data_IF_519867242111
#
_entry.id   IF_519867242111
#
_cell.length_a   1.000
_cell.length_b   1.000
_cell.length_c   1.000
_cell.angle_alpha   90.00
_cell.angle_beta   90.00
_cell.angle_gamma   90.00
#
_symmetry.space_group_name_H-M   'P 1'
#
loop_
_entity.id
_entity.type
_entity.pdbx_description
1 polymer ?
#
# COMPACT_ATOMS: atom_id res chain seq x y z
N UNK A 1 -0.08 -2.79 -11.33
CA UNK A 1 -0.19 -3.82 -10.76
C UNK A 1 0.58 -3.12 -9.40
N UNK A 2 -0.22 -3.91 -8.05
CA UNK A 2 0.06 -3.08 -6.80
C UNK A 2 1.51 -3.21 -6.81
N UNK A 3 2.63 -1.90 -6.20
CA UNK A 3 3.77 -2.12 -5.87
C UNK A 3 4.19 -2.90 -4.28
N UNK A 4 4.83 -4.18 -4.41
CA UNK A 4 5.30 -4.92 -3.55
C UNK A 4 6.94 -5.53 -3.42
N UNK A 5 7.87 -4.10 -4.47
CA UNK A 5 8.60 -4.29 -4.48
C UNK A 5 9.79 -3.38 -3.11
N UNK A 6 11.06 -3.51 -2.75
CA UNK A 6 11.48 -2.84 -1.74
C UNK A 6 11.53 -1.31 -2.49
N UNK A 7 11.20 -0.35 -1.68
CA UNK A 7 10.84 1.23 -1.81
C UNK A 7 11.96 1.99 -0.60
N UNK A 8 12.17 3.25 -0.97
CA UNK A 8 12.07 3.86 0.58
C UNK A 8 10.91 3.93 1.56
N UNK A 9 12.09 3.92 2.65
CA UNK A 9 10.56 3.50 3.74
C UNK A 9 9.27 4.75 4.02
N UNK A 10 9.60 5.51 3.53
CA UNK A 10 8.66 6.64 3.31
C UNK A 10 7.89 6.52 2.26
N UNK A 11 7.68 6.15 1.22
CA UNK A 11 6.99 5.71 -0.07
C UNK A 11 6.39 4.65 -0.09
N UNK A 12 6.91 3.71 0.34
CA UNK A 12 6.81 2.00 0.91
C UNK A 12 5.53 2.31 1.72
N UNK A 13 6.10 3.25 3.19
CA UNK A 13 4.44 3.05 3.92
C UNK A 13 3.07 3.90 3.36
N UNK A 14 3.77 5.02 2.56
CA UNK A 14 2.24 6.07 1.87
C UNK A 14 1.83 4.56 1.43
N UNK A 15 2.40 3.78 0.16
CA UNK A 15 1.65 3.31 -0.98
C UNK A 15 1.18 2.01 -0.41
N UNK A 16 1.16 1.63 0.80
CA UNK A 16 0.56 0.73 1.59
C UNK A 16 -0.88 0.99 1.78
N UNK A 17 -1.03 2.45 1.78
CA UNK A 17 -2.65 3.15 1.79
C UNK A 17 -3.20 2.75 0.70
N UNK A 18 -2.49 3.16 -0.36
CA UNK A 18 -3.12 3.54 -2.08
C UNK A 18 -2.83 2.59 -3.69
N UNK A 19 -1.82 2.09 -3.00
CA UNK A 19 -1.29 1.21 -4.22
C UNK A 19 -0.04 -0.10 -4.04
N UNK A 20 0.16 0.38 -2.81
CA UNK A 20 1.42 -1.05 -2.35
C UNK A 20 0.40 -2.23 -2.11
N UNK A 21 1.65 -3.44 -1.37
CA UNK A 21 1.18 -4.42 -0.85
C UNK A 21 2.59 -5.12 -0.92
N UNK A 22 2.21 -6.06 0.34
CA UNK A 22 3.05 -6.66 1.00
C UNK A 22 3.17 -7.97 0.09
N UNK A 23 4.83 -8.24 -0.42
CA UNK A 23 5.44 -9.65 -0.87
C UNK A 23 4.58 -11.17 -0.75
N UNK A 24 4.46 -10.66 0.72
CA UNK A 24 3.78 -11.83 1.16
C UNK A 24 2.55 -12.45 0.82
N UNK A 25 1.72 -11.01 1.27
CA UNK A 25 0.58 -11.23 0.92
C UNK A 25 0.21 -11.26 -0.86
N UNK A 26 1.20 -10.94 -1.62
CA UNK A 26 0.83 -11.21 -3.00
C UNK A 26 0.97 -12.73 -3.40
N UNK A 27 1.89 -13.52 -2.76
CA UNK A 27 1.88 -14.67 -2.26
C UNK A 27 0.79 -15.62 -2.16
N UNK A 28 0.16 -15.17 -0.77
CA UNK A 28 -1.09 -15.66 -0.04
C UNK A 28 -2.38 -15.68 -1.08
N UNK A 29 -2.30 -14.57 -1.84
CA UNK A 29 -3.32 -14.54 -2.77
C UNK A 29 -3.20 -15.28 -3.86
N UNK A 30 -2.17 -15.50 -4.59
CA UNK A 30 -1.59 -16.44 -5.97
C UNK A 30 -1.86 -18.18 -5.02
N UNK A 31 -1.72 -18.18 -4.03
CA UNK A 31 -2.00 -19.36 -3.52
C UNK A 31 -3.83 -19.73 -3.24
N UNK A 32 -4.42 -18.71 -2.68
CA UNK A 32 -5.76 -18.98 -2.76
C UNK A 32 -6.37 -18.69 -3.89
N UNK A 33 -5.97 -18.31 -5.44
CA UNK A 33 -6.73 -18.34 -6.56
C UNK A 33 -6.26 -19.69 -7.30
N UNK A 34 -5.48 -20.55 -6.41
CA UNK A 34 -5.02 -21.59 -7.21
C UNK A 34 -5.94 -22.60 -6.75
N UNK A 35 -6.74 -22.98 -5.74
CA UNK A 35 -7.91 -23.81 -5.10
C UNK A 35 -9.16 -23.30 -5.24
N UNK A 36 -9.36 -21.55 -5.61
CA UNK A 36 -10.50 -20.85 -5.90
C UNK A 36 -11.35 -22.38 -6.74
N UNK A 37 -12.79 -22.24 -6.20
CA UNK A 37 -13.78 -22.62 -7.27
C UNK A 37 -15.08 -21.98 -7.51
N UNK A 38 -14.22 -20.73 -8.26
CA UNK A 38 -14.94 -19.36 -8.71
C UNK A 38 -15.10 -19.66 -10.89
N UNK A 39 -15.42 -18.84 -11.34
CA UNK A 39 -15.81 -19.45 -12.51
C UNK A 39 -14.29 -19.02 -13.42
N UNK A 40 -13.96 -19.83 -14.39
CA UNK A 40 -13.00 -20.01 -15.24
C UNK A 40 -12.24 -19.03 -15.37
N UNK A 41 -12.71 -17.90 -15.56
CA UNK A 41 -11.88 -16.90 -16.29
C UNK A 41 -12.33 -15.54 -14.84
N UNK A 42 -11.19 -15.22 -14.16
CA UNK A 42 -11.44 -13.96 -12.84
C UNK A 42 -10.32 -13.17 -12.82
N UNK A 43 -10.38 -12.22 -11.98
CA UNK A 43 -9.39 -10.85 -12.36
C UNK A 43 -9.62 -9.75 -10.62
N UNK A 44 -8.58 -10.16 -10.48
CA UNK A 44 -8.68 -9.35 -9.40
C UNK A 44 -7.64 -8.24 -8.66
N UNK A 45 -7.83 -7.16 -7.71
CA UNK A 45 -6.53 -6.49 -7.51
C UNK A 45 -6.18 -6.90 -6.23
N UNK A 46 -5.09 -7.23 -6.45
CA UNK A 46 -4.23 -7.35 -4.96
C UNK A 46 -3.54 -6.36 -4.15
N UNK A 47 -3.78 -5.17 -3.42
CA UNK A 47 -3.55 -4.52 -3.13
C UNK A 47 -3.28 -4.44 -1.44
N UNK A 48 -2.59 -4.03 -0.72
CA UNK A 48 -3.20 -3.41 1.00
C UNK A 48 -4.61 -2.56 0.95
N UNK A 49 -5.24 -3.10 1.95
CA UNK A 49 -6.33 -2.54 2.25
C UNK A 49 -6.42 -0.67 2.32
N UNK A 50 -7.32 -0.28 1.37
CA UNK A 50 -7.35 1.10 1.62
C UNK A 50 -8.15 2.07 2.64
N UNK A 51 -7.87 2.92 3.50
CA UNK A 51 -8.74 3.48 4.29
C UNK A 51 -9.52 4.75 3.35
N UNK A 52 -9.13 5.03 2.27
CA UNK A 52 -9.97 5.96 0.90
C UNK A 52 -11.52 5.20 0.69
N UNK A 53 -12.36 6.18 0.33
CA UNK A 53 -13.14 6.06 -0.42
C UNK A 53 -13.35 6.87 -1.30
N UNK A 54 -14.55 6.53 -2.35
CA UNK A 54 -14.74 7.03 -3.52
C UNK A 54 -14.94 8.82 -3.63
N UNK A 55 -15.34 8.97 -2.15
CA UNK A 55 -15.69 11.00 -1.92
C UNK A 55 -14.44 11.31 -1.61
N UNK A 56 -13.17 10.98 -1.65
CA UNK A 56 -11.81 11.54 -1.14
C UNK A 56 -11.40 11.23 -2.32
N UNK A 57 -11.50 11.19 -2.91
CA UNK A 57 -10.20 11.03 -4.29
C UNK A 57 -10.29 12.48 -5.31
N UNK A 58 -10.95 13.53 -5.08
CA UNK A 58 -11.04 14.85 -5.51
C UNK A 58 -10.02 15.40 -4.33
N UNK A 59 -9.91 15.33 -3.02
CA UNK A 59 -9.24 15.76 -2.37
C UNK A 59 -7.84 15.09 -2.38
N UNK A 60 -8.03 13.47 -2.34
CA UNK A 60 -6.65 12.94 -2.64
C UNK A 60 -5.69 13.79 -3.80
N UNK A 61 -5.94 14.22 -4.85
CA UNK A 61 -5.73 14.89 -5.70
C UNK A 61 -4.90 16.30 -5.47
N UNK A 62 -5.63 16.89 -4.71
CA UNK A 62 -5.12 18.47 -4.67
C UNK A 62 -3.98 17.99 -3.41
N UNK A 63 -4.41 18.16 -2.18
CA UNK A 63 -4.05 17.67 -0.42
C UNK A 63 -4.23 16.31 -0.48
N UNK A 64 -3.20 15.50 -0.53
CA UNK A 64 -3.60 14.14 -0.15
C UNK A 64 -3.01 14.35 1.55
N UNK A 65 -2.22 15.12 1.89
CA UNK A 65 -1.62 15.28 3.18
C UNK A 65 -2.70 15.85 4.05
N UNK A 66 -3.93 16.29 4.10
CA UNK A 66 -4.85 16.63 4.53
C UNK A 66 -5.62 15.57 5.33
N UNK A 67 -5.82 15.09 3.78
CA UNK A 67 -6.81 13.32 4.06
C UNK A 67 -5.99 12.23 4.64
N UNK A 68 -4.64 12.30 4.33
CA UNK A 68 -3.73 11.38 5.31
C UNK A 68 -3.89 11.77 7.00
N UNK A 69 -4.26 12.97 7.57
CA UNK A 69 -4.33 13.35 8.52
C UNK A 69 -5.30 12.66 9.41
N UNK A 70 -6.49 12.94 8.11
CA UNK A 70 -7.77 12.59 8.72
C UNK A 70 -7.82 11.10 8.27
N UNK A 71 -8.00 10.79 7.74
CA UNK A 71 -8.37 9.10 7.57
C UNK A 71 -7.35 8.06 8.59
N UNK A 72 -6.04 8.42 7.97
CA UNK A 72 -4.55 7.65 8.75
C UNK A 72 -4.11 8.45 9.60
N UNK A 73 -4.52 9.04 10.74
CA UNK A 73 -3.52 9.92 11.89
C UNK A 73 -2.02 8.95 12.23
N UNK A 74 -2.26 7.84 12.42
CA UNK A 74 -1.06 6.66 13.02
C UNK A 74 -0.14 7.05 11.63
N UNK A 75 -0.41 6.98 10.66
CA UNK A 75 0.57 7.52 9.65
C UNK A 75 1.21 8.76 9.86
N UNK A 76 0.18 9.60 9.57
CA UNK A 76 0.91 11.04 9.52
C UNK A 76 2.14 11.20 10.95
N UNK A 77 1.61 10.78 12.11
CA UNK A 77 2.37 11.32 13.29
C UNK A 77 3.31 10.53 13.32
N UNK A 78 3.73 9.14 12.71
CA UNK A 78 4.88 8.45 12.38
C UNK A 78 5.97 9.18 11.31
N UNK A 79 5.06 9.89 9.89
CA UNK A 79 6.02 11.07 9.40
C UNK A 79 6.36 11.67 10.21
N UNK A 80 5.61 12.56 10.44
CA UNK A 80 5.77 13.84 11.96
C UNK A 80 7.55 13.59 12.67
N UNK A 81 6.90 11.98 13.25
CA UNK A 81 8.07 11.38 14.08
C UNK A 81 9.37 11.39 13.61
N UNK A 82 9.48 10.49 12.10
CA UNK A 82 10.57 10.68 11.74
C UNK A 82 10.76 11.50 10.82
N UNK A 83 10.70 12.68 10.88
CA UNK A 83 11.07 13.63 10.15
C UNK A 83 10.23 13.73 8.70
N UNK A 84 9.77 12.75 8.26
CA UNK A 84 9.29 12.71 6.71
C UNK A 84 8.00 13.37 6.28
N UNK A 85 7.68 13.46 4.93
CA UNK A 85 7.01 14.36 4.41
C UNK A 85 5.96 13.45 3.82
N UNK A 86 4.41 14.23 3.99
CA UNK A 86 3.50 13.19 3.62
C UNK A 86 3.50 13.44 2.28
N UNK A 87 2.80 12.69 1.36
CA UNK A 87 2.57 12.92 -0.10
C UNK A 87 1.70 14.34 -0.12
N UNK A 88 1.97 15.16 -1.12
CA UNK A 88 1.41 16.42 -1.50
C UNK A 88 0.02 16.05 -2.03
N UNK A 89 0.01 14.82 -2.85
CA UNK A 89 -0.57 14.22 -4.21
C UNK A 89 -1.01 12.93 -4.20
N UNK A 90 -2.24 12.25 -4.24
CA UNK A 90 -2.07 10.55 -4.30
C UNK A 90 -3.27 10.85 -6.30
N UNK A 91 -2.97 10.18 -7.12
CA UNK A 91 -3.59 10.02 -8.28
C UNK A 91 -4.26 8.81 -8.19
N UNK A 92 -3.52 7.26 -7.70
CA UNK A 92 -4.38 6.42 -8.14
C UNK A 92 -4.85 5.47 -6.68
N UNK A 93 -5.67 4.80 -6.46
CA UNK A 93 -6.09 3.89 -5.32
C UNK A 93 -6.41 2.66 -5.88
N UNK A 94 -6.13 1.61 -5.49
CA UNK A 94 -6.04 0.29 -5.31
C UNK A 94 -7.34 -0.21 -4.41
N UNK A 95 -8.39 -0.90 -5.08
CA UNK A 95 -9.19 -1.55 -4.34
C UNK A 95 -9.53 -2.97 -3.95
N UNK A 96 -8.79 -3.79 -3.23
CA UNK A 96 -8.98 -5.19 -3.06
C UNK A 96 -10.28 -5.72 -2.91
N UNK A 97 -11.63 -5.01 -2.77
CA UNK A 97 -12.62 -5.43 -2.10
C UNK A 97 -13.16 -6.94 -3.18
N UNK A 98 -13.08 -6.72 -4.22
CA UNK A 98 -13.05 -8.05 -4.91
C UNK A 98 -12.47 -9.35 -4.33
N UNK A 99 -11.54 -9.03 -3.92
CA UNK A 99 -10.57 -10.32 -3.78
C UNK A 99 -11.00 -10.77 -2.57
N UNK A 100 -11.08 -9.66 -1.70
CA UNK A 100 -11.85 -10.10 -0.38
C UNK A 100 -12.98 -11.15 -0.39
N UNK A 101 -14.36 -10.69 -1.40
CA UNK A 101 -15.19 -10.96 -1.66
C UNK A 101 -14.92 -12.64 -2.39
N UNK A 102 -14.31 -12.30 -3.73
CA UNK A 102 -14.01 -13.33 -4.07
C UNK A 102 -13.38 -14.63 -4.10
N UNK A 103 -12.00 -13.82 -3.41
CA UNK A 103 -11.30 -15.15 -3.22
C UNK A 103 -10.66 -15.34 -1.35
N UNK A 104 -11.61 -14.62 -0.85
CA UNK A 104 -11.46 -14.69 0.91
C UNK A 104 -10.58 -13.77 1.38
N UNK A 105 -9.45 -13.25 0.38
CA UNK A 105 -8.53 -12.84 0.54
C UNK A 105 -8.29 -11.29 1.30
N UNK A 106 -8.11 -11.02 2.62
CA UNK A 106 -7.13 -9.96 2.68
C UNK A 106 -5.81 -9.78 3.02
N UNK A 107 -5.29 -8.41 2.77
CA UNK A 107 -3.46 -8.19 2.93
C UNK A 107 -3.25 -8.09 4.77
N UNK A 108 -2.05 -8.95 5.09
CA UNK A 108 -2.04 -8.84 6.55
C UNK A 108 -1.04 -7.90 7.18
N UNK A 109 -0.32 -7.37 6.39
CA UNK A 109 0.75 -6.38 6.24
C UNK A 109 0.74 -5.11 5.75
N UNK A 110 0.31 -3.70 6.45
CA UNK A 110 0.17 -2.70 6.27
C UNK A 110 1.70 -1.48 6.82
N UNK A 111 1.52 -0.28 6.20
CA UNK A 111 2.38 0.64 6.20
C UNK A 111 3.17 0.33 8.06
N UNK A 112 2.43 -0.24 9.04
CA UNK A 112 2.50 -0.66 10.39
C UNK A 112 4.36 -1.34 10.09
N UNK A 113 3.86 -2.53 9.31
CA UNK A 113 5.28 -3.37 9.36
C UNK A 113 6.36 -3.15 8.26
N UNK A 114 6.03 -2.16 7.49
CA UNK A 114 6.86 -1.19 6.39
C UNK A 114 7.96 -0.70 7.67
N UNK A 115 7.42 0.08 8.73
CA UNK A 115 8.11 1.17 10.10
C UNK A 115 8.76 -0.32 11.10
N UNK A 116 8.19 -1.63 11.55
CA UNK A 116 8.88 -2.57 12.34
C UNK A 116 9.78 -3.07 10.88
N UNK A 117 9.69 -3.41 9.68
CA UNK A 117 11.27 -3.74 8.99
C UNK A 117 12.33 -2.57 8.87
N UNK A 118 11.60 -1.36 8.68
CA UNK A 118 12.95 -0.22 9.07
C UNK A 118 13.71 -0.32 10.53
N UNK A 119 12.87 -0.26 11.25
CA UNK A 119 13.67 -0.42 12.27
C UNK A 119 14.67 -2.00 13.16
N UNK A 120 14.04 -2.66 12.21
CA UNK A 120 14.45 -4.28 12.59
C UNK A 120 16.13 -4.31 11.74
N UNK A 121 16.13 -3.19 10.36
CA UNK A 121 16.79 -3.15 9.35
C UNK A 121 17.16 -4.17 8.44
N UNK A 122 15.40 -4.45 7.81
CA UNK A 122 15.58 -5.55 6.72
C UNK A 122 15.50 -4.88 5.20
N UNK A 123 16.30 -5.84 4.69
CA UNK A 123 16.74 -5.64 3.45
C UNK A 123 15.35 -5.21 2.33
N UNK A 124 14.23 -5.88 3.01
CA UNK A 124 12.82 -5.17 2.15
C UNK A 124 12.32 -4.03 2.00
N UNK A 125 13.02 -2.97 3.12
CA UNK A 125 12.69 -1.41 3.15
C UNK A 125 13.85 -0.68 3.19
N UNK A 126 13.81 -0.27 1.93
CA UNK A 126 14.93 0.73 2.05
C UNK A 126 15.15 2.01 2.94
N UNK A 127 16.67 2.44 3.51
CA UNK A 127 16.54 3.56 3.70
C UNK A 127 16.15 5.01 3.29
N UNK A 128 15.84 5.86 3.60
CA UNK A 128 15.27 7.00 3.32
C UNK A 128 16.69 7.63 2.24
N UNK A 129 16.06 8.20 0.86
CA UNK A 129 17.06 8.51 0.05
C UNK A 129 17.66 7.30 -0.91
N UNK A 130 17.48 6.26 -0.96
CA UNK A 130 17.89 5.32 -1.81
C UNK A 130 17.92 5.75 -2.91
N UNK A 131 18.74 5.63 -3.99
CA UNK A 131 18.88 5.43 -5.47
C UNK A 131 18.35 4.15 -5.94
N UNK A 132 16.91 4.63 -5.86
CA UNK A 132 16.25 3.32 -7.18
C UNK A 132 15.98 4.09 -8.12
N UNK A 133 16.68 3.14 -9.32
CA UNK A 133 15.92 3.66 -10.72
C UNK A 133 14.91 3.57 -10.88
N UNK A 134 13.87 4.26 -11.05
CA UNK A 134 12.60 4.21 -11.07
C UNK A 134 12.43 4.44 -13.08
N UNK A 135 11.52 3.69 -13.58
CA UNK A 135 10.91 3.89 -14.99
C UNK A 135 10.35 5.18 -14.67
N UNK A 136 10.08 5.99 -15.43
CA UNK A 136 8.88 7.05 -15.63
C UNK A 136 7.43 6.60 -15.73
N UNK A 137 6.71 6.43 -14.92
CA UNK A 137 5.69 6.06 -14.88
C UNK A 137 4.37 6.98 -16.31
#
# INVERSE_FOLDING_TARGET
MSRSFPEPADVMAAYRLHRGVDIRDVADAHVLALTNAGDDFQHYIISAITPFSADDCDSLAKDAASVLRQRTPALADAFAQKGWALPETIDRIYSPARATEGLGWTSRFGFGEVLAQLDRRSLEVLTMGANISRKSE
#
